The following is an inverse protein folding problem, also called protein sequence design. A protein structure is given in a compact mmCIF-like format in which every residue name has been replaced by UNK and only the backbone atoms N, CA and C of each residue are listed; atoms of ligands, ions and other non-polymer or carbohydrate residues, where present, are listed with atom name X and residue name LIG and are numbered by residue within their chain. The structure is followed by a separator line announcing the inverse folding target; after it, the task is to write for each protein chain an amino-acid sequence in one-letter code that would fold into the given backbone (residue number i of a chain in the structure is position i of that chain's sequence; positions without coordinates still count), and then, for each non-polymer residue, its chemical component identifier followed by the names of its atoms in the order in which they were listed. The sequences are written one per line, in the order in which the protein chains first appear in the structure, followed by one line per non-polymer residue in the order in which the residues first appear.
data_IF_568350844258
#
_entry.id   IF_568350844258
#
_cell.length_a   1.000
_cell.length_b   1.000
_cell.length_c   1.000
_cell.angle_alpha   90.00
_cell.angle_beta   90.00
_cell.angle_gamma   90.00
#
_symmetry.space_group_name_H-M   'P 1'
#
loop_
_entity.id
_entity.type
_entity.pdbx_description
1 polymer ?
#
# COMPACT_ATOMS: atom_id res chain seq x y z
N UNK A 1 23.48 44.85 -54.35
CA UNK A 1 23.16 42.79 -55.54
C UNK A 1 24.15 41.74 -54.80
N UNK A 2 24.16 41.02 -54.59
CA UNK A 2 23.13 40.10 -54.13
C UNK A 2 23.75 38.52 -53.29
N UNK A 3 23.22 38.44 -52.78
CA UNK A 3 22.42 36.86 -52.06
C UNK A 3 23.54 35.77 -52.04
N UNK A 4 23.15 35.41 -51.08
CA UNK A 4 22.28 33.78 -50.32
C UNK A 4 23.36 32.41 -51.17
N UNK A 5 23.68 31.79 -50.33
CA UNK A 5 23.28 30.36 -50.02
C UNK A 5 24.61 29.50 -51.24
N UNK A 6 24.83 28.50 -51.02
CA UNK A 6 24.41 27.00 -50.26
C UNK A 6 24.77 25.85 -50.24
N UNK A 7 24.79 25.11 -49.11
CA UNK A 7 25.25 23.60 -48.85
C UNK A 7 26.86 23.12 -48.93
N UNK A 8 26.99 22.26 -48.03
CA UNK A 8 27.90 21.30 -47.72
C UNK A 8 28.11 20.14 -46.74
N UNK A 9 26.68 18.96 -46.33
CA UNK A 9 27.13 18.06 -45.75
C UNK A 9 28.62 17.17 -45.33
N UNK A 10 28.79 16.85 -44.29
CA UNK A 10 29.42 15.23 -43.72
C UNK A 10 29.88 15.16 -42.25
N UNK A 11 29.31 14.16 -42.00
CA UNK A 11 29.25 13.68 -40.98
C UNK A 11 28.84 13.59 -39.13
N UNK A 12 27.99 13.06 -38.64
CA UNK A 12 28.14 12.06 -37.97
C UNK A 12 26.81 11.20 -38.56
N UNK A 13 26.45 9.98 -38.93
CA UNK A 13 25.04 9.28 -38.78
C UNK A 13 25.73 8.53 -38.48
N UNK A 14 25.06 7.92 -37.34
CA UNK A 14 25.20 5.96 -36.95
C UNK A 14 23.74 5.95 -36.13
N UNK A 15 23.11 4.66 -37.19
CA UNK A 15 22.44 4.53 -36.76
C UNK A 15 22.26 3.39 -35.72
N UNK A 16 21.35 2.97 -34.82
CA UNK A 16 20.56 1.83 -33.78
C UNK A 16 18.62 1.65 -34.83
N UNK A 17 18.70 0.77 -35.47
CA UNK A 17 17.50 0.17 -35.92
C UNK A 17 17.87 -1.03 -35.05
N UNK A 18 16.68 -0.96 -33.74
CA UNK A 18 15.95 -2.13 -33.92
C UNK A 18 14.77 -2.34 -31.98
N UNK A 19 13.63 -1.86 -32.60
CA UNK A 19 12.81 -2.17 -31.43
C UNK A 19 11.42 -2.29 -32.10
N UNK A 20 11.04 -3.10 -32.38
CA UNK A 20 9.56 -3.59 -32.98
C UNK A 20 9.42 -5.27 -32.92
N UNK A 21 8.75 -5.12 -31.44
CA UNK A 21 7.55 -6.07 -30.81
C UNK A 21 7.83 -7.21 -30.63
N UNK A 22 6.95 -8.32 -29.81
CA UNK A 22 6.65 -8.44 -28.22
C UNK A 22 6.64 -10.21 -28.46
N UNK A 23 7.50 -10.67 -27.06
CA UNK A 23 7.00 -11.19 -26.65
C UNK A 23 7.05 -11.83 -25.03
N UNK A 24 6.39 -12.52 -24.01
CA UNK A 24 6.89 -12.90 -22.97
C UNK A 24 7.55 -13.39 -22.74
N UNK A 25 8.45 -13.44 -21.45
CA UNK A 25 8.46 -14.13 -20.22
C UNK A 25 9.51 -13.53 -18.89
N UNK A 26 8.63 -13.45 -17.89
CA UNK A 26 9.42 -12.85 -16.48
C UNK A 26 10.79 -13.95 -16.55
N UNK A 27 11.72 -13.33 -15.84
CA UNK A 27 12.61 -13.38 -14.76
C UNK A 27 13.97 -12.46 -14.49
N UNK A 28 14.25 -11.83 -13.52
CA UNK A 28 15.03 -11.18 -13.44
C UNK A 28 15.92 -10.05 -13.55
N UNK A 29 15.66 -9.15 -12.75
CA UNK A 29 15.67 -7.37 -13.64
C UNK A 29 17.70 -7.40 -13.88
N UNK A 30 17.78 -7.13 -15.26
CA UNK A 30 18.99 -6.11 -15.05
C UNK A 30 18.85 -5.02 -15.20
N UNK A 31 19.68 -4.01 -13.86
CA UNK A 31 19.79 -2.82 -13.93
C UNK A 31 20.19 -2.24 -14.77
N UNK A 32 19.71 -1.22 -15.81
CA UNK A 32 19.53 -0.73 -17.42
C UNK A 32 21.04 -0.29 -17.31
N UNK A 33 22.20 -0.61 -17.96
CA UNK A 33 23.28 0.15 -18.26
C UNK A 33 23.24 1.21 -18.94
N UNK A 34 23.60 2.41 -18.94
CA UNK A 34 23.50 3.64 -20.24
C UNK A 34 24.38 3.08 -20.90
N UNK A 35 23.88 3.89 -22.31
CA UNK A 35 24.60 3.69 -23.67
C UNK A 35 25.66 4.72 -23.66
N UNK A 36 26.94 4.58 -23.97
CA UNK A 36 27.84 5.86 -24.01
C UNK A 36 28.15 6.85 -24.42
N UNK A 37 28.46 8.16 -23.73
CA UNK A 37 28.64 9.87 -23.76
C UNK A 37 29.19 10.00 -25.37
N UNK A 38 28.75 10.82 -25.76
CA UNK A 38 29.32 11.89 -26.50
C UNK A 38 29.32 13.89 -26.09
N UNK A 39 30.13 14.57 -25.96
CA UNK A 39 30.14 15.83 -25.51
C UNK A 39 29.78 16.77 -26.75
N UNK A 40 28.30 17.07 -26.13
CA UNK A 40 27.57 18.34 -27.09
C UNK A 40 27.04 19.26 -26.67
N UNK A 41 27.18 20.59 -26.37
CA UNK A 41 25.80 21.13 -25.40
C UNK A 41 25.02 22.13 -26.29
N UNK A 42 23.83 22.33 -26.54
CA UNK A 42 22.86 23.49 -26.72
C UNK A 42 22.10 23.87 -25.85
N UNK A 43 21.62 24.98 -25.76
CA UNK A 43 21.36 25.90 -24.85
C UNK A 43 20.04 26.56 -25.29
N UNK A 44 19.49 26.17 -26.61
CA UNK A 44 18.11 26.25 -26.82
C UNK A 44 17.91 25.87 -28.70
N UNK A 45 16.77 24.95 -29.19
CA UNK A 45 16.71 24.58 -30.11
C UNK A 45 15.13 24.85 -30.88
N UNK A 46 14.83 26.44 -31.07
CA UNK A 46 13.75 26.50 -31.78
C UNK A 46 13.42 26.59 -33.10
N UNK A 47 14.75 26.05 -34.24
CA UNK A 47 14.71 25.44 -35.37
C UNK A 47 15.24 24.09 -36.18
N UNK A 48 14.97 23.02 -35.08
CA UNK A 48 15.20 21.78 -35.56
C UNK A 48 14.21 20.71 -35.53
N UNK A 49 13.48 20.16 -36.78
CA UNK A 49 12.29 19.74 -36.36
C UNK A 49 12.70 17.74 -36.21
N UNK A 50 13.43 17.57 -35.59
CA UNK A 50 13.80 16.16 -35.74
C UNK A 50 15.29 16.39 -34.43
N UNK A 51 15.34 16.96 -33.38
CA UNK A 51 16.14 16.81 -32.36
C UNK A 51 16.54 15.49 -31.74
N UNK A 52 17.15 14.03 -31.78
CA UNK A 52 17.36 13.13 -31.64
C UNK A 52 18.18 12.68 -30.15
N UNK A 53 18.49 13.87 -29.95
CA UNK A 53 19.38 13.82 -28.66
C UNK A 53 20.07 15.02 -27.81
N UNK A 54 19.86 15.87 -26.94
CA UNK A 54 20.20 16.76 -26.16
C UNK A 54 21.30 16.20 -24.73
N UNK A 55 22.38 16.77 -25.12
CA UNK A 55 23.46 16.77 -23.98
C UNK A 55 23.77 17.82 -23.09
N UNK A 56 23.31 18.03 -21.65
CA UNK A 56 23.21 19.57 -21.14
C UNK A 56 24.54 19.65 -19.96
N UNK A 57 25.53 20.17 -19.68
CA UNK A 57 26.44 20.53 -19.02
C UNK A 57 26.17 20.77 -17.51
N UNK A 58 26.71 21.02 -16.85
CA UNK A 58 26.15 21.68 -14.62
C UNK A 58 25.62 23.13 -15.16
N UNK A 59 24.66 23.22 -14.73
CA UNK A 59 24.15 24.45 -14.60
C UNK A 59 22.89 24.90 -15.99
N UNK A 60 23.07 24.01 -16.74
CA UNK A 60 22.20 25.01 -18.12
C UNK A 60 21.02 24.90 -17.75
N UNK A 61 19.61 25.59 -17.89
CA UNK A 61 18.23 25.66 -18.17
C UNK A 61 18.43 25.41 -19.71
N UNK A 62 17.56 24.35 -20.08
CA UNK A 62 17.24 23.93 -21.26
C UNK A 62 15.51 23.74 -21.42
N UNK A 63 15.56 24.41 -22.43
CA UNK A 63 13.86 24.29 -23.19
C UNK A 63 13.94 23.64 -24.50
N UNK A 64 12.61 22.71 -24.08
CA UNK A 64 12.59 22.07 -25.29
C UNK A 64 11.50 22.40 -26.21
N UNK A 65 10.60 21.33 -27.39
CA UNK A 65 9.98 21.77 -27.60
C UNK A 65 8.12 21.06 -27.78
N UNK A 66 7.64 21.19 -28.51
CA UNK A 66 6.10 20.24 -28.21
C UNK A 66 6.25 19.18 -29.28
N UNK A 67 7.20 18.51 -29.16
CA UNK A 67 7.59 17.48 -29.89
C UNK A 67 8.43 16.66 -29.14
N UNK A 68 8.53 15.44 -29.30
CA UNK A 68 9.03 13.98 -28.17
C UNK A 68 10.57 14.54 -28.42
N UNK A 69 10.62 15.12 -27.34
CA UNK A 69 12.91 14.99 -26.78
C UNK A 69 13.42 13.86 -26.27
N UNK A 70 14.53 14.20 -26.78
CA UNK A 70 15.49 13.25 -25.88
C UNK A 70 16.42 14.21 -25.56
N UNK A 71 16.59 14.16 -23.99
CA UNK A 71 17.21 15.21 -23.27
C UNK A 71 18.45 14.29 -22.21
N UNK A 72 19.62 14.49 -21.76
CA UNK A 72 20.46 14.06 -20.98
C UNK A 72 21.26 15.04 -20.57
N UNK A 73 21.47 14.83 -19.26
CA UNK A 73 22.12 16.09 -18.51
C UNK A 73 22.99 15.18 -16.81
N UNK A 74 24.26 15.54 -17.28
CA UNK A 74 25.51 15.30 -16.81
C UNK A 74 25.24 15.36 -15.06
N UNK A 75 24.56 16.49 -14.66
CA UNK A 75 24.96 17.05 -13.64
C UNK A 75 23.58 17.76 -13.58
N UNK A 76 23.62 19.10 -12.99
CA UNK A 76 22.54 19.71 -12.00
C UNK A 76 21.98 20.48 -13.49
N UNK A 77 20.89 20.38 -13.52
CA UNK A 77 20.24 20.88 -14.70
C UNK A 77 18.91 21.33 -14.37
N UNK A 78 18.01 22.95 -15.34
CA UNK A 78 16.98 23.06 -15.01
C UNK A 78 16.26 23.04 -16.64
N UNK A 79 15.57 21.31 -16.75
CA UNK A 79 14.99 20.81 -17.65
C UNK A 79 13.20 21.06 -18.10
N UNK A 80 13.16 22.20 -18.73
CA UNK A 80 11.34 21.93 -19.52
C UNK A 80 11.45 21.48 -20.56
N UNK A 81 11.41 19.98 -20.91
CA UNK A 81 11.03 19.63 -22.05
C UNK A 81 9.93 19.91 -23.30
N UNK A 82 9.22 20.70 -22.98
CA UNK A 82 7.40 20.87 -23.00
C UNK A 82 6.91 19.98 -23.64
N UNK A 83 5.73 20.11 -24.43
CA UNK A 83 5.11 19.11 -24.82
C UNK A 83 5.26 18.07 -25.16
N UNK A 84 5.05 16.36 -25.93
CA UNK A 84 5.40 15.51 -26.43
C UNK A 84 5.60 14.14 -25.15
N UNK A 85 6.18 12.98 -26.09
CA UNK A 85 6.42 11.98 -25.14
C UNK A 85 8.11 11.74 -25.05
N UNK A 86 8.41 12.62 -24.06
CA UNK A 86 10.05 13.03 -23.98
C UNK A 86 10.55 11.95 -23.37
N UNK A 87 12.32 11.75 -23.52
CA UNK A 87 13.21 10.55 -22.85
C UNK A 87 14.08 11.61 -22.20
N UNK A 88 14.13 11.50 -20.70
CA UNK A 88 14.78 12.32 -19.88
C UNK A 88 15.61 11.86 -19.25
N UNK A 89 17.32 11.99 -19.19
CA UNK A 89 17.78 11.47 -17.97
C UNK A 89 18.49 12.47 -17.30
N UNK A 90 18.08 12.68 -16.27
CA UNK A 90 18.51 13.72 -15.47
C UNK A 90 19.21 13.10 -14.72
N UNK A 91 20.58 13.99 -14.14
CA UNK A 91 21.76 13.46 -13.25
C UNK A 91 21.57 13.66 -11.78
N UNK A 92 22.24 14.69 -11.25
CA UNK A 92 21.90 14.90 -9.80
C UNK A 92 21.33 16.64 -9.64
N UNK A 93 20.90 16.69 -8.37
CA UNK A 93 20.35 17.92 -7.75
C UNK A 93 19.44 19.24 -9.13
N UNK A 94 18.99 18.12 -10.19
CA UNK A 94 17.82 18.97 -10.98
C UNK A 94 16.81 19.35 -10.93
N UNK A 95 15.78 20.25 -11.88
CA UNK A 95 14.53 20.34 -11.81
C UNK A 95 14.53 19.94 -13.35
N UNK A 96 13.39 19.13 -12.98
CA UNK A 96 12.76 18.33 -14.54
C UNK A 96 11.05 18.91 -14.40
N UNK A 97 10.98 19.05 -15.77
CA UNK A 97 9.34 19.41 -15.96
C UNK A 97 9.42 18.73 -17.44
N UNK A 98 8.62 17.90 -17.28
CA UNK A 98 8.75 17.26 -19.14
C UNK A 98 7.11 17.08 -19.86
N UNK A 99 6.00 17.97 -18.82
CA UNK A 99 4.73 18.52 -19.65
C UNK A 99 3.84 17.89 -19.77
N UNK A 100 3.13 17.56 -21.08
CA UNK A 100 2.11 16.78 -21.59
C UNK A 100 2.96 15.79 -22.51
N UNK A 101 2.22 14.43 -22.44
CA UNK A 101 2.48 13.21 -23.06
C UNK A 101 3.00 12.25 -21.98
N UNK A 102 3.28 11.09 -23.00
CA UNK A 102 3.91 9.79 -22.21
C UNK A 102 5.37 9.58 -21.99
N UNK A 103 5.76 10.15 -21.21
CA UNK A 103 6.92 10.97 -20.97
C UNK A 103 7.98 9.89 -20.13
N UNK A 104 9.06 9.62 -20.54
CA UNK A 104 10.23 8.48 -19.66
C UNK A 104 11.05 8.97 -19.08
N UNK A 105 11.60 9.20 -17.56
CA UNK A 105 12.31 9.78 -16.92
C UNK A 105 13.11 9.27 -16.08
N UNK A 106 14.28 8.85 -16.37
CA UNK A 106 15.38 8.64 -15.19
C UNK A 106 16.37 9.79 -14.53
N UNK A 107 16.14 9.80 -13.00
CA UNK A 107 17.33 10.30 -12.28
C UNK A 107 17.95 9.77 -11.20
N UNK A 108 19.06 10.44 -11.26
CA UNK A 108 19.68 9.89 -9.66
C UNK A 108 19.13 10.37 -8.72
N UNK A 109 19.93 11.74 -7.89
CA UNK A 109 20.08 11.58 -7.07
C UNK A 109 19.30 13.12 -6.62
N UNK A 110 18.59 13.97 -5.70
CA UNK A 110 18.25 15.62 -5.23
C UNK A 110 17.59 15.57 -6.57
N UNK A 111 16.79 15.23 -7.40
CA UNK A 111 15.62 16.15 -7.93
C UNK A 111 14.34 16.33 -8.16
N UNK A 112 13.88 17.51 -8.07
CA UNK A 112 12.67 17.72 -8.54
C UNK A 112 12.06 17.20 -9.84
N UNK A 113 10.92 16.48 -9.88
CA UNK A 113 10.61 15.89 -11.07
C UNK A 113 8.94 15.70 -10.91
N UNK A 114 8.52 16.76 -11.66
CA UNK A 114 6.73 17.16 -12.51
C UNK A 114 6.73 16.57 -14.32
N UNK A 115 6.54 15.24 -13.98
CA UNK A 115 6.24 14.80 -15.50
C UNK A 115 4.95 15.43 -16.12
N UNK A 116 3.81 15.73 -16.03
CA UNK A 116 2.46 16.39 -15.75
C UNK A 116 1.33 15.68 -16.24
N UNK A 117 0.84 15.57 -17.89
CA UNK A 117 -0.44 14.47 -17.56
C UNK A 117 -0.02 13.63 -18.98
N UNK A 118 -0.41 12.46 -19.01
CA UNK A 118 -0.14 11.08 -19.71
C UNK A 118 0.59 10.24 -18.86
N UNK A 119 0.45 8.99 -19.29
CA UNK A 119 1.18 7.74 -18.68
C UNK A 119 2.45 7.75 -18.50
N UNK A 120 3.45 8.13 -17.42
CA UNK A 120 4.69 8.60 -17.19
C UNK A 120 5.41 7.33 -16.93
N UNK A 121 6.56 6.81 -17.43
CA UNK A 121 7.53 6.03 -16.68
C UNK A 121 8.53 7.13 -16.04
N UNK A 122 8.47 6.47 -14.33
CA UNK A 122 9.95 7.16 -13.45
C UNK A 122 10.75 6.36 -13.16
N UNK A 123 11.91 6.52 -13.03
CA UNK A 123 12.95 5.46 -12.42
C UNK A 123 13.86 6.57 -11.80
N UNK A 124 13.55 6.70 -10.54
CA UNK A 124 14.35 7.26 -9.55
C UNK A 124 15.20 6.32 -8.63
N UNK A 125 16.41 6.88 -8.28
CA UNK A 125 17.64 6.44 -7.31
C UNK A 125 17.09 7.04 -5.66
N UNK A 126 17.26 8.17 -5.24
CA UNK A 126 18.05 8.57 -4.14
C UNK A 126 16.77 10.04 -3.87
N UNK A 127 16.10 9.91 -2.66
CA UNK A 127 16.05 11.93 -2.13
C UNK A 127 15.48 12.67 -4.12
N UNK A 128 14.85 11.94 -4.13
CA UNK A 128 14.24 12.80 -5.13
C UNK A 128 12.68 13.21 -4.88
N UNK A 129 11.82 14.21 -5.29
CA UNK A 129 10.87 14.78 -5.18
C UNK A 129 10.12 14.48 -6.55
N UNK A 130 9.23 13.89 -6.25
CA UNK A 130 8.37 12.86 -7.66
C UNK A 130 7.11 13.69 -7.60
N UNK A 131 6.52 14.23 -8.78
CA UNK A 131 5.03 14.58 -8.95
C UNK A 131 4.83 13.97 -10.39
N UNK A 132 3.96 13.03 -10.78
CA UNK A 132 3.69 11.96 -11.72
C UNK A 132 2.74 13.30 -12.52
N UNK A 133 1.63 13.10 -12.33
CA UNK A 133 0.29 13.87 -12.23
C UNK A 133 -0.84 13.64 -12.48
N UNK A 134 -1.70 14.18 -13.66
CA UNK A 134 -2.68 12.79 -14.36
C UNK A 134 -2.13 12.24 -14.88
N UNK A 135 -2.97 9.85 -14.75
CA UNK A 135 -2.68 9.32 -15.84
C UNK A 135 -2.34 8.33 -15.22
N UNK A 136 -2.10 7.20 -15.81
CA UNK A 136 -2.25 5.51 -15.71
C UNK A 136 -0.02 5.53 -15.09
N UNK A 137 0.61 6.47 -14.32
CA UNK A 137 1.66 6.40 -14.33
C UNK A 137 2.72 4.67 -13.88
N UNK A 138 3.58 5.20 -14.10
CA UNK A 138 4.42 4.21 -13.12
C UNK A 138 5.77 4.66 -12.51
N UNK A 139 6.20 4.47 -11.28
CA UNK A 139 7.19 4.95 -10.75
C UNK A 139 8.03 3.67 -9.77
N UNK A 140 9.02 3.36 -10.68
CA UNK A 140 10.09 2.99 -9.45
C UNK A 140 11.34 3.76 -8.74
N UNK A 141 11.02 3.61 -7.51
CA UNK A 141 11.74 4.14 -6.70
C UNK A 141 13.08 3.51 -6.04
N UNK A 142 14.14 4.02 -5.47
CA UNK A 142 14.96 2.74 -4.65
C UNK A 142 14.57 3.90 -3.44
N UNK A 143 15.77 4.83 -2.95
CA UNK A 143 15.74 5.14 -1.43
C UNK A 143 15.15 6.70 -1.15
N UNK A 144 14.39 7.08 -0.26
CA UNK A 144 13.86 8.19 0.29
C UNK A 144 13.31 9.07 -0.36
N UNK A 145 12.69 8.86 -1.25
CA UNK A 145 11.86 9.72 -2.31
C UNK A 145 10.52 9.90 -1.98
N UNK A 146 10.41 11.31 -2.36
CA UNK A 146 9.03 11.87 -2.24
C UNK A 146 7.99 11.37 -3.41
N UNK A 147 7.04 10.73 -3.42
CA UNK A 147 6.15 10.27 -5.03
C UNK A 147 4.88 10.79 -4.28
N UNK A 148 4.49 11.54 -5.44
CA UNK A 148 2.76 11.70 -5.40
C UNK A 148 2.42 11.39 -7.36
N UNK A 149 1.53 10.35 -7.11
CA UNK A 149 1.87 9.54 -8.81
C UNK A 149 0.03 10.47 -8.92
N UNK A 150 -0.75 10.84 -8.29
CA UNK A 150 -1.74 11.73 -8.42
C UNK A 150 -3.00 10.98 -8.72
N UNK A 151 -3.99 11.19 -10.23
CA UNK A 151 -5.05 10.87 -10.57
C UNK A 151 -4.95 9.96 -11.51
N UNK A 152 -5.56 8.29 -11.62
CA UNK A 152 -5.31 7.11 -12.45
C UNK A 152 -5.14 5.78 -11.82
N UNK A 153 -4.91 4.93 -12.39
CA UNK A 153 -4.68 3.93 -12.02
C UNK A 153 -2.96 3.33 -12.30
N UNK A 154 -2.44 4.16 -11.04
CA UNK A 154 -0.98 3.79 -11.13
C UNK A 154 -0.09 2.49 -10.20
N UNK A 155 1.03 2.42 -11.08
CA UNK A 155 2.07 1.22 -10.77
C UNK A 155 3.09 1.65 -10.30
N UNK A 156 3.36 1.83 -8.55
CA UNK A 156 4.15 2.12 -7.95
C UNK A 156 5.21 0.99 -7.42
N UNK A 157 6.52 0.77 -7.27
CA UNK A 157 7.72 0.34 -6.92
C UNK A 157 8.49 0.45 -6.26
N UNK A 158 8.63 0.56 -4.77
CA UNK A 158 9.39 1.32 -4.13
C UNK A 158 9.94 0.40 -3.48
N UNK A 159 11.69 0.61 -2.92
CA UNK A 159 12.41 -0.27 -2.17
C UNK A 159 12.20 0.39 -0.33
N UNK A 160 12.98 1.32 -0.42
CA UNK A 160 12.96 1.47 1.07
C UNK A 160 12.87 3.05 1.48
N UNK A 161 12.47 3.74 2.35
CA UNK A 161 12.53 5.05 3.37
C UNK A 161 11.23 5.90 2.41
N UNK A 162 10.56 5.08 1.13
CA UNK A 162 10.19 6.56 0.22
C UNK A 162 8.86 6.57 0.99
N UNK A 163 8.28 7.81 0.58
CA UNK A 163 7.32 8.57 1.14
C UNK A 163 6.19 8.47 -0.02
N UNK A 164 5.03 7.45 -0.30
CA UNK A 164 4.41 7.72 -1.40
C UNK A 164 2.60 8.26 -0.97
N UNK A 165 2.11 9.14 -2.10
CA UNK A 165 1.07 9.34 -2.03
C UNK A 165 0.82 9.10 -3.23
N UNK A 166 -0.40 7.79 -3.81
CA UNK A 166 -0.22 7.28 -5.08
C UNK A 166 -2.32 8.30 -5.81
N UNK A 167 -2.94 8.59 -4.35
CA UNK A 167 -3.69 9.31 -5.20
C UNK A 167 -5.05 8.95 -5.70
N UNK A 168 -5.89 9.64 -6.12
CA UNK A 168 -7.39 8.64 -6.87
C UNK A 168 -6.98 7.36 -8.04
N UNK A 169 -7.52 6.18 -7.82
CA UNK A 169 -7.44 5.44 -9.10
C UNK A 169 -7.38 4.07 -8.33
N UNK A 170 -7.49 3.01 -8.96
CA UNK A 170 -6.85 1.62 -8.45
C UNK A 170 -5.78 1.34 -8.49
N UNK A 171 -4.69 1.86 -7.70
CA UNK A 171 -3.47 1.60 -8.01
C UNK A 171 -2.79 0.18 -7.21
N UNK A 172 -1.42 0.07 -7.86
CA UNK A 172 -0.80 -1.04 -7.37
C UNK A 172 0.23 -0.41 -7.11
N UNK A 173 0.97 -1.22 -5.85
CA UNK A 173 1.83 -0.41 -4.44
C UNK A 173 2.55 -1.52 -4.43
N UNK A 174 4.09 -1.77 -4.86
CA UNK A 174 4.61 -2.70 -4.08
C UNK A 174 5.71 -2.26 -3.57
N UNK A 175 6.12 -2.11 -1.54
CA UNK A 175 7.06 -1.40 -1.41
C UNK A 175 7.59 -2.41 -0.53
N UNK A 176 9.34 -2.12 -0.05
CA UNK A 176 10.18 -3.29 0.63
C UNK A 176 10.13 -2.56 2.04
N UNK A 177 10.76 -1.63 2.81
CA UNK A 177 11.08 -1.35 3.98
C UNK A 177 11.05 -0.25 4.26
N UNK A 178 10.59 0.02 5.32
CA UNK A 178 10.09 1.77 5.95
C UNK A 178 9.67 2.72 5.13
N UNK A 179 8.80 2.23 4.32
CA UNK A 179 7.81 2.85 3.65
C UNK A 179 6.82 3.23 3.97
N UNK A 180 6.05 5.02 3.92
CA UNK A 180 4.59 5.24 4.33
C UNK A 180 4.18 5.55 2.78
N UNK A 181 3.07 4.86 2.63
CA UNK A 181 2.16 4.58 1.82
C UNK A 181 1.17 5.34 2.05
N UNK A 182 0.21 5.97 1.17
CA UNK A 182 -1.37 6.70 0.90
C UNK A 182 -1.93 5.84 -0.16
N UNK A 183 -3.02 5.51 -0.44
CA UNK A 183 -2.87 4.72 -2.00
C UNK A 183 -3.64 5.64 -2.07
N UNK A 184 -4.90 5.56 -1.56
CA UNK A 184 -5.90 7.25 -1.80
C UNK A 184 -7.23 6.75 -1.93
N UNK A 185 -8.13 6.99 -2.69
CA UNK A 185 -9.59 6.63 -3.31
C UNK A 185 -9.11 5.51 -4.64
N UNK A 186 -10.00 4.51 -4.01
CA UNK A 186 -9.85 3.00 -5.34
C UNK A 186 -9.88 1.93 -5.03
N UNK A 187 -9.90 1.18 -5.71
CA UNK A 187 -10.04 -0.32 -5.01
C UNK A 187 -7.92 -0.61 -5.37
N UNK A 188 -7.78 -0.34 -4.57
CA UNK A 188 -6.03 -0.53 -4.46
C UNK A 188 -5.43 -2.22 -3.86
N UNK A 189 -4.54 -2.29 -5.38
CA UNK A 189 -3.17 -3.83 -4.36
C UNK A 189 -2.34 -3.19 -3.53
N UNK A 190 -2.28 -3.45 -2.19
CA UNK A 190 -0.84 -3.04 -1.76
C UNK A 190 -0.16 -4.20 -1.02
N UNK A 191 0.96 -4.49 -2.11
CA UNK A 191 2.00 -5.54 -1.62
C UNK A 191 3.30 -4.52 -0.74
N UNK A 192 3.34 -4.68 0.69
CA UNK A 192 4.45 -4.42 1.69
C UNK A 192 5.00 -5.30 2.31
N UNK A 193 6.55 -5.11 2.54
CA UNK A 193 7.12 -6.33 2.59
C UNK A 193 8.14 -5.49 3.80
N UNK A 194 7.87 -5.60 4.98
CA UNK A 194 8.88 -5.43 5.76
C UNK A 194 8.09 -4.29 6.98
N UNK A 195 8.50 -3.51 7.58
CA UNK A 195 8.43 -2.12 8.22
C UNK A 195 7.70 -1.16 7.73
N UNK A 196 6.32 -1.05 7.52
CA UNK A 196 5.60 0.02 6.53
C UNK A 196 4.60 0.68 7.00
N UNK A 197 4.30 1.95 6.72
CA UNK A 197 3.10 2.60 7.37
C UNK A 197 2.27 2.47 6.11
N UNK A 198 1.14 1.94 6.27
CA UNK A 198 0.03 2.11 5.02
C UNK A 198 -1.28 2.41 5.81
N UNK A 199 -1.71 3.82 4.72
CA UNK A 199 -3.17 4.08 4.85
C UNK A 199 -3.76 3.57 3.06
N UNK A 200 -4.45 2.75 3.43
CA UNK A 200 -5.18 2.50 1.94
C UNK A 200 -6.02 3.19 1.57
N UNK A 201 -6.92 4.11 2.19
CA UNK A 201 -8.24 4.62 2.28
C UNK A 201 -9.24 4.40 1.79
N UNK A 202 -10.19 5.11 0.53
CA UNK A 202 -11.24 4.51 0.76
C UNK A 202 -11.26 3.57 -0.45
N UNK A 203 -11.89 2.65 -0.40
CA UNK A 203 -12.11 1.14 -1.46
C UNK A 203 -12.35 0.25 -0.90
N UNK A 204 -12.46 -0.93 -1.96
CA UNK A 204 -12.23 -2.59 -1.89
C UNK A 204 -11.00 -2.69 -1.57
N UNK A 205 -9.69 -2.54 -0.41
CA UNK A 205 -8.50 -2.88 -0.86
C UNK A 205 -7.87 -4.27 -0.75
N UNK A 206 -6.98 -4.76 -1.06
CA UNK A 206 -6.34 -5.24 -0.96
C UNK A 206 -4.92 -5.53 -0.46
N UNK A 207 -4.61 -5.75 0.49
CA UNK A 207 -2.98 -5.60 1.49
C UNK A 207 -2.50 -6.96 1.87
N UNK A 208 -1.48 -7.09 1.25
CA UNK A 208 -0.27 -7.95 1.88
C UNK A 208 0.78 -7.41 2.26
N UNK A 209 0.97 -7.91 3.61
CA UNK A 209 1.96 -6.82 4.17
C UNK A 209 2.91 -7.39 5.17
N UNK A 210 2.83 -8.92 4.80
CA UNK A 210 3.91 -9.64 5.35
C UNK A 210 4.36 -9.64 6.81
N UNK A 211 5.08 -8.72 7.39
CA UNK A 211 5.52 -8.56 8.36
C UNK A 211 5.54 -6.82 8.79
N UNK A 212 5.32 -7.25 10.07
CA UNK A 212 5.69 -5.62 11.47
C UNK A 212 5.41 -4.45 10.32
N UNK A 213 4.16 -4.18 9.88
CA UNK A 213 3.20 -3.29 9.30
C UNK A 213 2.75 -2.54 10.23
N UNK A 214 1.97 -1.15 9.99
CA UNK A 214 0.93 -0.62 10.76
C UNK A 214 0.02 -0.12 9.11
N UNK A 215 -1.05 -0.76 9.87
CA UNK A 215 -2.10 -0.96 8.21
C UNK A 215 -3.28 -0.29 8.49
N UNK A 216 -3.60 1.03 7.72
CA UNK A 216 -5.46 1.51 7.92
C UNK A 216 -5.61 0.99 6.83
N UNK A 217 -6.49 0.25 6.48
CA UNK A 217 -7.28 0.06 5.41
C UNK A 217 -8.63 1.02 4.90
N UNK A 218 -9.17 1.35 5.88
CA UNK A 218 -9.66 2.41 5.78
C UNK A 218 -11.06 2.28 5.48
N UNK A 219 -11.85 2.70 4.64
CA UNK A 219 -13.48 2.62 4.40
C UNK A 219 -13.55 1.94 3.08
N UNK A 220 -14.66 0.52 2.73
CA UNK A 220 -14.81 -0.36 2.10
C UNK A 220 -15.03 -1.65 2.37
N UNK A 221 -14.92 -2.80 1.88
CA UNK A 221 -14.59 -4.46 1.84
C UNK A 221 -13.39 -4.47 1.76
N UNK A 222 -12.22 -4.75 2.76
CA UNK A 222 -11.01 -5.02 2.61
C UNK A 222 -9.98 -6.18 3.20
N UNK A 223 -9.70 -6.74 2.31
CA UNK A 223 -8.62 -7.94 2.15
C UNK A 223 -7.36 -7.77 2.62
N UNK A 224 -7.01 -7.77 4.55
CA UNK A 224 -5.73 -7.96 4.62
C UNK A 224 -4.84 -9.00 5.17
N UNK A 225 -4.19 -9.46 4.63
CA UNK A 225 -2.84 -10.65 4.85
C UNK A 225 -1.46 -9.72 5.47
N UNK A 226 -1.37 -10.16 6.78
CA UNK A 226 -0.33 -9.66 7.89
C UNK A 226 0.37 -10.38 8.48
N UNK A 227 1.32 -10.32 9.28
CA UNK A 227 2.14 -11.29 10.85
C UNK A 227 2.47 -9.79 11.28
N UNK A 228 2.55 -10.23 12.79
CA UNK A 228 3.26 -9.04 13.79
C UNK A 228 3.11 -7.46 13.53
N UNK A 229 1.66 -7.28 13.00
CA UNK A 229 1.71 -6.33 12.12
C UNK A 229 0.50 -5.58 13.71
N UNK A 230 -0.35 -3.89 13.62
CA UNK A 230 -0.74 -3.81 13.86
C UNK A 230 -1.97 -3.06 12.68
N UNK A 231 -3.27 -3.31 12.51
CA UNK A 231 -4.16 -3.63 11.72
C UNK A 231 -5.34 -2.63 12.28
N UNK A 232 -5.98 -1.63 11.48
CA UNK A 232 -7.01 -0.99 11.75
C UNK A 232 -7.86 -0.88 10.09
N UNK A 233 -8.97 -2.19 10.05
CA UNK A 233 -9.37 -2.45 9.21
C UNK A 233 -10.17 -1.34 8.87
N UNK A 234 -11.07 -0.47 9.91
CA UNK A 234 -12.21 0.50 10.10
C UNK A 234 -13.66 0.32 9.58
N UNK A 235 -14.33 0.59 8.06
CA UNK A 235 -15.64 0.53 8.49
C UNK A 235 -16.11 -0.26 7.26
N UNK A 236 -16.82 -1.10 7.15
CA UNK A 236 -16.84 -2.39 6.19
C UNK A 236 -17.11 -3.52 6.54
N UNK A 237 -17.53 -4.44 5.38
CA UNK A 237 -17.42 -6.27 5.83
C UNK A 237 -15.88 -6.45 5.27
N UNK A 238 -15.11 -6.57 6.65
CA UNK A 238 -13.21 -6.73 6.29
C UNK A 238 -12.95 -8.25 6.44
N UNK A 239 -12.16 -8.71 5.46
CA UNK A 239 -11.57 -10.38 5.78
C UNK A 239 -9.96 -10.21 6.27
N UNK A 240 -9.98 -9.79 7.32
CA UNK A 240 -8.34 -10.32 7.91
C UNK A 240 -7.81 -11.34 8.45
N UNK A 241 -6.72 -11.94 7.77
CA UNK A 241 -5.64 -13.10 7.71
C UNK A 241 -4.75 -12.59 8.28
N UNK A 242 -4.35 -12.91 9.52
CA UNK A 242 -3.70 -11.96 10.91
C UNK A 242 -2.32 -13.37 11.66
N UNK A 243 -0.88 -13.36 11.93
CA UNK A 243 -0.62 -13.64 12.69
C UNK A 243 0.48 -12.72 13.43
N UNK A 244 -0.19 -13.72 15.19
CA UNK A 244 0.64 -12.79 15.81
C UNK A 244 0.85 -10.96 15.85
N UNK A 245 -0.58 -10.81 15.68
CA UNK A 245 -0.98 -9.41 15.20
C UNK A 245 -2.13 -8.37 16.38
N UNK A 246 -1.86 -7.15 16.62
CA UNK A 246 -3.03 -6.62 16.37
C UNK A 246 -4.03 -5.93 16.08
N UNK A 247 -4.99 -6.00 16.47
CA UNK A 247 -5.94 -6.13 14.82
C UNK A 247 -7.26 -5.12 15.35
N UNK A 248 -7.94 -4.17 15.04
CA UNK A 248 -9.15 -3.79 15.47
C UNK A 248 -9.91 -3.52 13.78
N UNK A 249 -10.66 -4.10 13.93
CA UNK A 249 -11.70 -4.17 12.59
C UNK A 249 -12.35 -3.04 12.29
N UNK A 250 -13.40 -2.95 13.61
CA UNK A 250 -14.03 -1.81 13.33
C UNK A 250 -15.38 -1.84 13.19
N UNK A 251 -16.65 -1.06 12.24
CA UNK A 251 -17.51 -1.27 12.08
C UNK A 251 -18.05 -1.94 10.88
N UNK A 252 -18.67 -3.18 11.14
CA UNK A 252 -19.08 -3.79 9.78
C UNK A 252 -19.35 -5.28 10.29
N UNK A 253 -19.20 -6.50 9.13
CA UNK A 253 -19.41 -7.67 10.07
C UNK A 253 -18.38 -8.26 9.24
N UNK A 254 -17.36 -8.09 10.15
CA UNK A 254 -15.79 -8.81 9.51
C UNK A 254 -15.65 -10.34 9.84
N UNK A 255 -14.86 -10.92 9.21
CA UNK A 255 -14.16 -11.77 9.00
C UNK A 255 -12.45 -12.21 9.33
N UNK A 256 -12.51 -12.50 10.38
CA UNK A 256 -10.62 -12.59 11.08
C UNK A 256 -10.01 -13.67 11.52
N UNK A 257 -9.78 -14.39 10.75
CA UNK A 257 -8.72 -15.33 10.79
C UNK A 257 -6.83 -15.17 11.54
N UNK A 258 -7.24 -15.61 13.06
CA UNK A 258 -6.13 -15.02 13.63
C UNK A 258 -5.17 -16.38 13.97
N UNK A 259 -4.65 -16.69 13.48
CA UNK A 259 -3.19 -17.51 13.56
C UNK A 259 -2.10 -17.47 14.23
N UNK A 260 -1.23 -18.24 14.50
CA UNK A 260 -0.02 -18.35 15.73
C UNK A 260 -0.42 -17.53 17.11
N UNK A 261 0.38 -17.44 18.19
CA UNK A 261 0.58 -17.11 19.10
C UNK A 261 0.25 -15.71 19.22
N UNK A 262 -0.29 -15.27 20.40
CA UNK A 262 -0.41 -13.58 20.64
C UNK A 262 -1.38 -12.55 20.17
N UNK A 263 -2.21 -12.74 19.17
CA UNK A 263 -3.47 -11.97 18.59
C UNK A 263 -4.07 -11.07 19.76
N UNK A 264 -4.39 -9.69 19.32
CA UNK A 264 -4.91 -8.71 19.98
C UNK A 264 -5.69 -8.49 19.06
N UNK A 265 -7.29 -8.64 19.99
CA UNK A 265 -8.54 -9.00 18.47
C UNK A 265 -9.22 -7.64 19.33
N UNK A 266 -9.70 -6.74 18.66
CA UNK A 266 -11.13 -6.19 18.68
C UNK A 266 -11.90 -6.24 17.41
N UNK A 267 -12.73 -6.67 17.22
CA UNK A 267 -13.91 -6.91 16.12
C UNK A 267 -14.38 -6.26 15.80
N UNK A 268 -15.20 -5.08 16.70
CA UNK A 268 -15.47 -3.48 17.10
C UNK A 268 -16.97 -3.99 16.75
N UNK A 269 -18.03 -2.93 16.08
CA UNK A 269 -19.03 -3.03 15.66
C UNK A 269 -19.80 -4.04 14.79
N UNK A 270 -21.20 -5.05 14.33
CA UNK A 270 -20.99 -5.89 13.61
C UNK A 270 -21.63 -7.21 14.26
N UNK A 271 -21.81 -8.11 13.16
CA UNK A 271 -22.13 -9.35 13.37
C UNK A 271 -20.78 -10.15 13.08
N UNK A 272 -19.66 -10.26 13.80
CA UNK A 272 -18.65 -10.73 13.60
C UNK A 272 -18.31 -12.30 13.52
N UNK A 273 -17.33 -12.75 12.84
CA UNK A 273 -16.59 -14.20 12.40
C UNK A 273 -15.28 -13.96 12.89
N UNK A 274 -15.10 -14.73 14.04
CA UNK A 274 -13.60 -14.30 14.39
C UNK A 274 -12.85 -15.94 14.77
N UNK A 275 -11.76 -16.43 13.81
CA UNK A 275 -11.30 -17.69 13.65
C UNK A 275 -10.31 -17.79 14.55
N UNK A 276 -9.86 -18.81 15.60
CA UNK A 276 -8.47 -18.74 16.27
C UNK A 276 -7.67 -19.82 16.22
N UNK A 277 -6.19 -19.57 15.88
CA UNK A 277 -5.61 -20.94 16.00
C UNK A 277 -4.37 -20.60 16.63
N UNK A 278 -4.33 -21.13 17.79
CA UNK A 278 -3.38 -20.27 18.53
C UNK A 278 -3.57 -19.93 20.07
N UNK A 279 -3.29 -19.24 20.03
CA UNK A 279 -3.73 -18.20 21.30
C UNK A 279 -3.97 -16.36 21.21
N UNK A 280 -5.25 -16.16 21.73
CA UNK A 280 -5.84 -14.62 21.51
C UNK A 280 -6.18 -14.28 22.65
N UNK A 281 -5.99 -13.38 22.46
CA UNK A 281 -7.00 -11.51 23.96
C UNK A 281 -7.94 -11.01 23.20
N UNK A 282 -9.20 -11.30 23.38
CA UNK A 282 -9.97 -10.32 22.83
C UNK A 282 -10.90 -8.91 23.15
N UNK A 283 -11.14 -8.18 22.99
CA UNK A 283 -12.14 -7.32 24.05
C UNK A 283 -13.64 -7.31 23.15
N UNK A 284 -14.35 -7.19 23.73
CA UNK A 284 -15.81 -7.11 23.53
C UNK A 284 -16.33 -6.14 24.55
N UNK A 285 -17.85 -5.33 23.86
CA UNK A 285 -18.13 -3.86 24.19
C UNK A 285 -19.49 -4.02 24.21
N UNK A 286 -20.16 -3.09 24.76
CA UNK A 286 -21.26 -3.05 24.19
C UNK A 286 -22.12 -2.26 22.86
N UNK A 287 -23.28 -2.94 22.32
CA UNK A 287 -23.31 -2.31 20.94
C UNK A 287 -22.49 -3.03 20.07
N UNK A 288 -21.08 -3.85 20.51
CA UNK A 288 -20.45 -4.99 19.38
C UNK A 288 -21.17 -5.75 18.54
N UNK A 289 -22.15 -6.05 19.38
CA UNK A 289 -23.10 -7.09 17.93
C UNK A 289 -22.98 -8.56 18.40
N UNK A 290 -23.95 -8.94 17.35
CA UNK A 290 -24.02 -10.96 17.38
C UNK A 290 -22.38 -11.66 17.07
N UNK A 291 -21.55 -11.72 17.69
CA UNK A 291 -20.58 -12.43 17.20
C UNK A 291 -20.20 -13.95 17.13
N UNK A 292 -20.01 -14.53 16.47
CA UNK A 292 -19.48 -15.82 16.57
C UNK A 292 -17.74 -16.31 16.24
N UNK A 293 -17.43 -17.27 17.03
CA UNK A 293 -16.07 -17.02 17.44
C UNK A 293 -15.81 -19.01 17.30
N UNK A 294 -14.73 -18.87 16.76
CA UNK A 294 -14.50 -20.59 17.24
C UNK A 294 -13.28 -20.77 17.49
N UNK A 295 -12.42 -21.32 18.29
CA UNK A 295 -11.33 -21.22 18.99
C UNK A 295 -10.59 -22.97 19.08
N UNK A 296 -9.33 -22.89 18.41
CA UNK A 296 -8.47 -24.50 18.40
C UNK A 296 -7.16 -23.73 18.93
N UNK A 297 -6.98 -24.07 20.46
CA UNK A 297 -6.20 -23.15 21.14
C UNK A 297 -6.72 -22.51 22.49
N UNK A 298 -5.88 -21.94 22.75
CA UNK A 298 -6.39 -20.81 23.90
C UNK A 298 -6.81 -19.82 23.50
N UNK A 299 -8.23 -18.62 24.32
CA UNK A 299 -8.24 -17.42 24.19
C UNK A 299 -9.02 -16.68 25.62
N UNK A 300 -8.64 -15.56 25.60
CA UNK A 300 -8.89 -14.35 26.75
C UNK A 300 -9.47 -13.46 26.11
N UNK A 301 -11.14 -13.04 26.51
CA UNK A 301 -12.22 -12.96 26.11
C UNK A 301 -12.45 -11.68 27.52
N UNK A 302 -11.87 -10.48 27.17
CA UNK A 302 -12.25 -9.72 28.44
C UNK A 302 -13.18 -8.55 27.80
N UNK A 303 -14.03 -8.22 28.84
CA UNK A 303 -15.25 -7.10 28.01
C UNK A 303 -15.10 -5.77 28.71
N UNK A 304 -15.31 -4.90 28.18
CA UNK A 304 -15.35 -3.64 28.27
C UNK A 304 -16.15 -2.99 29.20
N UNK A 305 -16.13 -1.81 29.71
CA UNK A 305 -16.69 -1.18 30.95
C UNK A 305 -18.62 -1.32 30.12
N UNK A 306 -19.60 -1.65 31.09
CA UNK A 306 -20.31 -1.68 30.46
C UNK A 306 -21.10 -3.20 30.54
N UNK A 307 -20.10 -4.24 30.66
CA UNK A 307 -20.61 -5.76 30.58
C UNK A 307 -20.14 -6.02 32.15
N UNK A 308 -21.30 -6.86 33.03
CA UNK A 308 -20.91 -7.26 34.26
C UNK A 308 -21.05 -8.48 34.44
N UNK A 309 -20.01 -9.15 35.64
CA UNK A 309 -20.47 -10.97 35.31
C UNK A 309 -21.76 -11.12 36.34
N UNK A 310 -22.70 -10.20 36.57
CA UNK A 310 -23.98 -10.58 37.06
C UNK A 310 -25.38 -10.27 35.98
N UNK A 311 -24.71 -9.84 34.95
CA UNK A 311 -25.64 -9.61 33.68
C UNK A 311 -25.51 -10.67 32.76
N UNK A 312 -24.50 -11.41 32.98
CA UNK A 312 -23.47 -12.09 32.01
C UNK A 312 -24.10 -13.70 32.14
N UNK A 313 -24.60 -13.87 31.54
CA UNK A 313 -25.32 -15.28 31.47
C UNK A 313 -24.76 -16.28 30.15
N UNK A 314 -24.51 -17.78 30.66
CA UNK A 314 -24.10 -18.93 29.85
C UNK A 314 -24.35 -19.65 30.17
N UNK A 315 -25.09 -20.06 28.55
CA UNK A 315 -26.16 -21.50 27.98
C UNK A 315 -24.97 -22.48 27.04
N UNK A 316 -24.97 -23.75 27.48
CA UNK A 316 -24.03 -24.70 26.60
C UNK A 316 -24.79 -25.33 25.40
N UNK A 317 -24.74 -25.83 24.46
CA UNK A 317 -25.11 -26.63 23.49
C UNK A 317 -24.27 -27.84 23.12
N UNK A 318 -23.85 -28.88 23.83
CA UNK A 318 -22.73 -29.42 23.59
C UNK A 318 -21.38 -28.69 23.68
N UNK A 319 -20.75 -28.92 22.78
CA UNK A 319 -19.41 -27.76 22.47
C UNK A 319 -19.72 -26.65 22.43
N UNK A 320 -20.49 -25.73 22.19
CA UNK A 320 -21.03 -24.49 21.60
C UNK A 320 -21.40 -23.27 22.88
N UNK A 321 -20.64 -22.57 23.02
CA UNK A 321 -21.04 -21.90 24.11
C UNK A 321 -22.06 -20.27 23.82
N UNK A 322 -23.16 -20.24 24.26
CA UNK A 322 -23.64 -19.24 24.32
C UNK A 322 -23.77 -17.92 25.18
N UNK A 323 -22.96 -16.80 25.23
CA UNK A 323 -22.34 -15.71 25.84
C UNK A 323 -23.75 -14.55 25.61
N UNK A 324 -25.13 -14.04 26.61
CA UNK A 324 -26.22 -12.84 26.24
C UNK A 324 -25.57 -12.25 27.85
N UNK A 325 -26.09 -10.92 27.02
CA UNK A 325 -25.87 -9.70 28.40
C UNK A 325 -27.29 -9.48 28.71
N UNK A 326 -27.53 -9.23 29.78
CA UNK A 326 -28.88 -8.89 30.69
C UNK A 326 -29.02 -7.43 30.18
N UNK A 327 -30.10 -6.97 29.55
CA UNK A 327 -30.52 -5.62 28.94
C UNK A 327 -29.94 -4.93 27.97
N UNK A 328 -29.18 -6.18 27.07
CA UNK A 328 -28.73 -6.30 25.53
C UNK A 328 -29.44 -7.17 24.58
N UNK A 329 -30.45 -6.92 24.03
CA UNK A 329 -31.02 -8.25 22.94
C UNK A 329 -29.75 -8.80 21.63
N UNK A 330 -29.12 -7.24 21.24
CA UNK A 330 -28.36 -6.92 20.79
C UNK A 330 -26.86 -7.84 20.41
N UNK A 331 -26.29 -7.63 21.60
CA UNK A 331 -24.87 -7.95 22.28
C UNK A 331 -25.10 -9.69 22.37
N UNK A 332 -24.47 -10.66 21.55
CA UNK A 332 -24.58 -12.14 21.55
C UNK A 332 -23.09 -12.13 21.18
N UNK A 333 -22.38 -13.70 22.12
CA UNK A 333 -21.40 -14.38 21.06
C UNK A 333 -21.09 -15.58 21.40
N UNK A 334 -21.65 -16.14 20.00
CA UNK A 334 -21.33 -17.51 19.90
C UNK A 334 -19.93 -18.15 19.82
N UNK A 335 -19.32 -19.19 20.85
CA UNK A 335 -18.60 -19.63 20.47
C UNK A 335 -18.03 -21.12 20.95
N UNK A 336 -17.70 -21.89 19.91
CA UNK A 336 -17.06 -23.26 19.22
C UNK A 336 -16.07 -23.42 20.20
N UNK A 337 -16.41 -24.52 20.96
CA UNK A 337 -15.09 -24.73 22.00
C UNK A 337 -14.67 -26.34 21.91
N UNK A 338 -14.70 -26.83 20.69
CA UNK A 338 -14.54 -28.39 20.43
C UNK A 338 -13.01 -28.62 20.07
N UNK A 339 -12.14 -27.37 19.92
CA UNK A 339 -10.85 -28.04 19.96
C UNK A 339 -10.33 -26.70 20.80
N UNK A 340 -10.89 -26.03 21.92
CA UNK A 340 -9.80 -25.05 22.74
C UNK A 340 -11.03 -24.19 23.54
N UNK A 341 -10.43 -24.05 24.47
CA UNK A 341 -10.61 -23.04 26.02
C UNK A 341 -10.84 -21.66 25.71
N UNK A 342 -11.68 -21.07 26.42
CA UNK A 342 -11.91 -19.95 26.13
C UNK A 342 -12.39 -19.20 28.01
N UNK A 343 -11.35 -18.51 28.38
CA UNK A 343 -11.63 -17.42 29.71
C UNK A 343 -12.36 -16.15 29.24
N UNK A 344 -13.40 -15.77 30.25
CA UNK A 344 -13.78 -14.32 30.34
C UNK A 344 -13.10 -13.77 31.42
N UNK A 345 -12.94 -12.43 30.84
CA UNK A 345 -12.42 -11.37 32.40
C UNK A 345 -13.35 -10.17 31.79
N UNK A 346 -13.75 -9.45 33.18
CA UNK A 346 -14.86 -8.71 33.62
C UNK A 346 -13.62 -7.93 34.46
N UNK A 347 -14.10 -5.97 34.52
CA UNK A 347 -13.19 -5.10 34.71
C UNK A 347 -13.40 -5.40 36.88
N UNK A 348 -14.59 -5.63 37.14
CA UNK A 348 -13.84 -6.20 38.43
C UNK A 348 -12.97 -7.25 38.93
N UNK A 349 -11.95 -7.83 37.65
CA UNK A 349 -11.29 -8.44 38.48
C UNK A 349 -11.75 -10.33 38.02
N UNK A 350 -12.94 -10.16 38.18
CA UNK A 350 -13.85 -11.36 38.09
C UNK A 350 -12.78 -12.77 36.93
N UNK A 351 -13.37 -13.61 36.93
CA UNK A 351 -12.65 -14.49 35.98
C UNK A 351 -13.48 -16.04 35.84
N UNK A 352 -14.56 -16.37 34.30
CA UNK A 352 -14.88 -17.27 34.43
C UNK A 352 -14.64 -18.11 33.57
N UNK A 353 -14.00 -19.86 33.36
CA UNK A 353 -13.26 -20.47 32.75
C UNK A 353 -14.35 -21.03 31.71
N UNK A 354 -14.81 -21.01 31.09
CA UNK A 354 -15.77 -22.06 29.70
C UNK A 354 -15.06 -23.38 29.74
N UNK A 355 -15.45 -24.43 30.07
CA UNK A 355 -15.35 -25.96 29.61
C UNK A 355 -16.67 -26.51 29.28
N UNK A 356 -16.42 -26.75 28.26
CA UNK A 356 -17.84 -27.90 27.86
C UNK A 356 -17.93 -29.15 28.37
N UNK A 357 -19.19 -29.30 28.73
CA UNK A 357 -20.11 -30.22 29.38
C UNK A 357 -19.52 -31.42 29.37
N UNK A 358 -19.07 -31.69 28.15
CA UNK A 358 -18.64 -33.28 27.55
C UNK A 358 -17.01 -33.78 28.59
N UNK A 359 -16.83 -32.88 29.16
CA UNK A 359 -15.64 -32.73 30.04
C UNK A 359 -15.58 -32.78 31.26
N UNK A 360 -16.45 -32.01 31.95
CA UNK A 360 -17.36 -31.84 33.07
C UNK A 360 -19.06 -31.90 33.72
N UNK A 361 -19.52 -33.26 34.10
CA UNK A 361 -20.80 -32.95 34.21
C UNK A 361 -21.61 -31.87 34.93
N UNK A 362 -20.44 -31.30 35.72
CA UNK A 362 -20.82 -30.10 36.63
C UNK A 362 -20.53 -28.55 35.86
N UNK A 363 -20.67 -28.53 34.62
CA UNK A 363 -20.50 -27.29 33.98
C UNK A 363 -21.99 -27.14 34.25
N UNK A 364 -22.20 -25.69 34.80
CA UNK A 364 -23.52 -25.18 35.34
C UNK A 364 -23.55 -23.95 34.48
N UNK A 365 -24.81 -23.71 33.50
CA UNK A 365 -25.42 -22.17 33.34
C UNK A 365 -24.76 -21.25 34.48
N UNK A 366 -24.15 -20.40 34.51
CA UNK A 366 -23.65 -19.51 35.08
C UNK A 366 -24.72 -18.04 34.74
N UNK A 367 -25.24 -17.76 36.00
CA UNK A 367 -26.25 -16.37 35.94
C UNK A 367 -27.67 -16.77 36.46
N UNK A 368 -28.06 -17.51 36.76
CA UNK A 368 -29.16 -18.41 37.43
C UNK A 368 -29.06 -17.59 38.55
N UNK A 369 -29.47 -16.64 39.02
CA UNK A 369 -29.47 -16.10 40.32
C UNK A 369 -30.62 -14.57 40.25
#
# INVERSE_FOLDING_TARGET
MTSISSIGNAAALTILKSMAQPNTTETSSPVAQPPAVSDGSATSLAALDAITRIILNRGENFKGTDQDDHIQSGGKATIDAGDGNNTIWGGSDSLIQSGKGNDQILVNSSNGVRSGAGNDVVWANSSNDIDTGDGDDSVFSNSENTIRSGAGNDVISSNTGNSINAGDGDNKISANFDNTIVAGAGNDLIQAFGQNTIDAGDGDNMIFGGFENNIKSGSGKDWIQSGHSMIESGAGDDRIEAESSLIDAGDGNDFIDARRDGNQIHAGRGDDKISINGSATMRYGVGDGADSIKIRGSALLAFEPGITSDKTKVEFDGTTATISFAGSESDRITVNLSKGELSLSFADGTTIDLVPADVNPAARAYGEH
#
